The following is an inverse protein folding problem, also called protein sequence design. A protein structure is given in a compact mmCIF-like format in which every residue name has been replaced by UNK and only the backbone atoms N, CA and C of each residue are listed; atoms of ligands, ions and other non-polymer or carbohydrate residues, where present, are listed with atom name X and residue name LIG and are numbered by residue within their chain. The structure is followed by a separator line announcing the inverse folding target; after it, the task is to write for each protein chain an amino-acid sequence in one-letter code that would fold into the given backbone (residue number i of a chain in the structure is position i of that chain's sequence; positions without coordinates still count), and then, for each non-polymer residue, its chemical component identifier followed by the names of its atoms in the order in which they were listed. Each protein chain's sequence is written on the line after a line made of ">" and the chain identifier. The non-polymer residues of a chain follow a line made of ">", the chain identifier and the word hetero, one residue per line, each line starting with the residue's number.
data_IF_646836630820
#
_entry.id   IF_646836630820
#
_cell.length_a   1.000
_cell.length_b   1.000
_cell.length_c   1.000
_cell.angle_alpha   90.00
_cell.angle_beta   90.00
_cell.angle_gamma   90.00
#
_symmetry.space_group_name_H-M   'P 1'
#
loop_
_entity.id
_entity.type
_entity.pdbx_description
1 polymer ?
#
# COMPACT_ATOMS: atom_id res chain seq x y z
N UNK A 1 3.33 27.28 -1.20
CA UNK A 1 3.24 27.22 -2.40
C UNK A 1 3.90 25.53 -2.80
N UNK A 2 2.66 24.96 -3.81
CA UNK A 2 3.33 23.28 -3.98
C UNK A 2 5.07 23.59 -5.24
N UNK A 3 5.68 22.74 -4.70
CA UNK A 3 6.99 23.14 -5.60
C UNK A 3 6.48 22.23 -6.93
N UNK A 4 6.43 22.91 -7.89
CA UNK A 4 5.98 22.18 -9.27
C UNK A 4 6.94 21.26 -9.82
N UNK A 5 8.20 21.18 -9.23
CA UNK A 5 9.29 20.37 -10.21
C UNK A 5 9.24 19.21 -9.20
N UNK A 6 8.66 18.90 -7.96
CA UNK A 6 8.71 17.22 -7.35
C UNK A 6 7.88 16.71 -8.57
N UNK A 7 7.05 17.07 -8.94
CA UNK A 7 6.08 16.01 -9.97
C UNK A 7 6.49 15.40 -11.21
N UNK A 8 7.04 16.32 -11.55
CA UNK A 8 7.71 16.18 -13.22
C UNK A 8 8.54 15.37 -13.09
N UNK A 9 9.40 14.84 -12.19
CA UNK A 9 9.95 13.33 -12.17
C UNK A 9 9.53 12.10 -12.15
N UNK A 10 8.19 12.25 -11.68
CA UNK A 10 7.48 10.82 -11.41
C UNK A 10 7.16 10.21 -12.57
N UNK A 11 7.16 10.37 -13.99
CA UNK A 11 6.50 10.18 -15.14
C UNK A 11 7.31 8.88 -15.49
N UNK A 12 8.92 8.87 -15.39
CA UNK A 12 9.47 7.30 -15.51
C UNK A 12 8.93 6.36 -14.71
N UNK A 13 8.06 6.70 -13.33
CA UNK A 13 7.64 5.28 -13.17
C UNK A 13 6.50 4.77 -13.51
N UNK A 14 5.93 5.57 -14.73
CA UNK A 14 4.44 5.57 -15.38
C UNK A 14 4.73 3.57 -15.39
N UNK A 15 5.09 2.80 -15.59
CA UNK A 15 5.56 1.45 -16.32
C UNK A 15 6.20 0.34 -14.81
N UNK A 16 6.07 0.90 -12.96
CA UNK A 16 6.74 0.56 -12.08
C UNK A 16 5.48 0.72 -11.38
N UNK A 17 5.61 -0.59 -10.41
CA UNK A 17 5.67 -1.07 -8.87
C UNK A 17 6.05 0.21 -7.91
N UNK A 18 5.05 0.80 -7.18
CA UNK A 18 5.43 1.87 -6.11
C UNK A 18 5.22 1.53 -4.80
N UNK A 19 5.80 1.15 -4.02
CA UNK A 19 5.30 0.92 -2.53
C UNK A 19 5.75 2.11 -1.70
N UNK A 20 4.70 2.23 -0.69
CA UNK A 20 4.88 3.84 0.32
C UNK A 20 4.68 3.08 1.24
N UNK A 21 6.33 3.28 2.19
CA UNK A 21 6.73 3.13 3.23
C UNK A 21 6.10 4.26 4.38
N UNK A 22 6.47 3.83 5.62
CA UNK A 22 5.98 4.49 6.67
C UNK A 22 4.97 4.94 7.97
N UNK A 23 4.86 5.46 8.81
CA UNK A 23 4.23 5.16 10.12
C UNK A 23 2.95 5.12 9.54
N UNK A 24 1.64 4.93 10.45
CA UNK A 24 0.09 4.77 10.09
C UNK A 24 -0.02 6.65 10.58
N UNK A 25 -0.70 7.13 9.54
CA UNK A 25 -1.34 8.75 9.83
C UNK A 25 -0.16 9.69 8.87
N UNK A 26 0.65 9.03 8.56
CA UNK A 26 2.25 10.05 7.61
C UNK A 26 1.19 10.60 6.61
N UNK A 27 -0.06 9.84 6.34
CA UNK A 27 -0.44 10.17 4.93
C UNK A 27 -0.25 9.39 3.42
N UNK A 28 0.33 8.28 3.64
CA UNK A 28 0.41 6.86 2.97
C UNK A 28 -0.59 6.80 1.76
N UNK A 29 -2.07 6.61 2.36
CA UNK A 29 -3.19 6.57 1.52
C UNK A 29 -3.12 7.62 0.86
N UNK A 30 -3.47 9.10 0.91
CA UNK A 30 -3.44 9.97 0.71
C UNK A 30 -2.58 10.63 -0.70
N UNK A 31 -1.44 10.48 -0.40
CA UNK A 31 -0.16 10.85 -0.86
C UNK A 31 -0.05 9.70 -2.16
N UNK A 32 -0.47 8.40 -1.97
CA UNK A 32 -0.70 6.98 -2.66
C UNK A 32 -1.78 7.28 -4.21
N UNK A 33 -2.87 7.61 -3.95
CA UNK A 33 -4.29 7.81 -4.29
C UNK A 33 -3.74 9.25 -5.84
N UNK A 34 -2.75 10.28 -5.30
CA UNK A 34 -2.65 11.64 -5.87
C UNK A 34 -0.98 10.76 -6.69
N UNK A 35 -0.42 10.10 -6.85
CA UNK A 35 0.57 9.38 -7.39
C UNK A 35 -0.05 8.73 -8.69
N UNK A 36 -1.19 7.29 -7.78
CA UNK A 36 -1.83 6.42 -9.06
C UNK A 36 -3.09 6.94 -10.05
N UNK A 37 -3.41 8.81 -9.08
CA UNK A 37 -4.12 9.40 -10.04
C UNK A 37 -2.71 10.08 -11.08
N UNK A 38 -1.65 10.46 -11.15
CA UNK A 38 -0.73 11.38 -11.77
C UNK A 38 -0.51 10.41 -13.10
N UNK A 39 -0.20 9.00 -12.55
CA UNK A 39 0.38 8.03 -13.32
C UNK A 39 -0.58 7.18 -13.81
N UNK A 40 -2.37 8.01 -13.27
CA UNK A 40 -2.88 6.50 -14.85
C UNK A 40 -2.62 5.03 -14.07
N UNK A 41 -2.17 4.84 -12.86
CA UNK A 41 -2.02 3.45 -12.10
C UNK A 41 -3.08 3.24 -10.60
N UNK A 42 -3.12 2.15 -10.80
CA UNK A 42 -4.33 1.49 -9.48
C UNK A 42 -3.42 1.48 -8.12
N UNK A 43 -4.14 2.66 -7.40
CA UNK A 43 -4.06 2.44 -5.93
C UNK A 43 -4.37 1.33 -4.62
N UNK A 44 -3.57 0.38 -4.25
CA UNK A 44 -3.65 -0.49 -3.30
C UNK A 44 -3.59 0.01 -2.00
N UNK A 45 -4.51 -0.22 -1.06
CA UNK A 45 -3.60 -0.28 0.65
C UNK A 45 -3.66 -1.73 1.01
N UNK A 46 -2.40 -2.15 1.82
CA UNK A 46 -2.34 -3.44 2.18
C UNK A 46 -3.27 -3.86 3.22
N UNK A 47 -3.83 -2.91 4.06
CA UNK A 47 -4.02 -3.51 5.84
C UNK A 47 -6.19 -3.50 5.06
N UNK A 48 -6.28 -3.06 3.73
CA UNK A 48 -7.70 -3.62 2.97
C UNK A 48 -7.55 -4.49 2.62
N UNK A 49 -6.45 -4.68 1.91
CA UNK A 49 -5.99 -6.25 0.87
C UNK A 49 -6.02 -7.28 1.92
N UNK A 50 -5.69 -7.47 3.16
CA UNK A 50 -5.55 -8.83 4.04
C UNK A 50 -6.93 -8.57 4.68
N UNK A 51 -7.64 -7.38 4.68
CA UNK A 51 -9.21 -7.88 5.31
C UNK A 51 -10.21 -8.38 4.63
N UNK A 52 -9.71 -8.06 2.93
CA UNK A 52 -10.47 -8.32 2.02
C UNK A 52 -10.43 -9.77 1.93
N UNK A 53 -8.81 -10.36 1.80
CA UNK A 53 -8.56 -11.93 1.33
C UNK A 53 -8.85 -12.49 2.74
N UNK A 54 -8.44 -12.31 4.11
CA UNK A 54 -9.03 -13.08 5.13
C UNK A 54 -10.70 -13.24 5.55
N UNK A 55 -10.86 -12.05 4.95
CA UNK A 55 -12.58 -11.59 5.66
C UNK A 55 -12.92 -11.47 7.32
N UNK A 56 -11.73 -11.13 7.66
CA UNK A 56 -11.23 -10.68 9.25
C UNK A 56 -10.87 -9.05 9.04
N UNK A 57 -11.28 -8.35 10.08
CA UNK A 57 -10.57 -6.99 10.73
C UNK A 57 -9.28 -7.07 11.08
N UNK A 58 -8.07 -6.17 10.87
CA UNK A 58 -7.53 -6.58 10.97
C UNK A 58 -7.59 -6.55 12.86
N UNK A 59 -8.14 -5.78 13.37
CA UNK A 59 -8.23 -6.25 15.16
C UNK A 59 -8.47 -7.46 15.31
N UNK A 60 -9.33 -8.37 14.67
CA UNK A 60 -10.08 -9.61 14.65
C UNK A 60 -8.32 -10.55 14.36
N UNK A 61 -7.69 -10.36 13.53
CA UNK A 61 -6.68 -11.33 13.43
C UNK A 61 -5.74 -10.59 14.35
N UNK A 62 -5.59 -9.75 15.07
CA UNK A 62 -4.41 -9.45 16.11
C UNK A 62 -5.31 -10.16 16.81
N UNK A 63 -6.39 -10.40 17.77
CA UNK A 63 -7.14 -11.06 19.10
C UNK A 63 -7.31 -12.36 18.89
N UNK A 64 -7.31 -12.95 17.14
CA UNK A 64 -7.41 -14.66 17.41
C UNK A 64 -5.80 -15.30 17.16
N UNK A 65 -4.80 -14.41 16.46
CA UNK A 65 -3.78 -14.83 15.61
C UNK A 65 -2.71 -14.22 16.55
N UNK A 66 -3.00 -13.14 17.25
CA UNK A 66 -1.56 -12.15 17.71
C UNK A 66 -0.72 -11.49 16.66
N UNK A 67 0.69 -10.89 16.93
CA UNK A 67 1.13 -10.37 16.10
C UNK A 67 1.68 -11.20 15.23
N UNK A 68 2.42 -11.93 15.71
CA UNK A 68 3.13 -13.23 14.71
C UNK A 68 2.06 -13.54 13.92
N UNK A 69 1.01 -13.93 13.95
CA UNK A 69 0.21 -14.58 12.70
C UNK A 69 -0.09 -13.48 12.10
N UNK A 70 -0.45 -11.98 12.16
CA UNK A 70 -0.80 -10.98 11.77
C UNK A 70 0.25 -10.92 10.62
N UNK A 71 1.65 -10.66 10.89
CA UNK A 71 3.16 -11.08 10.00
C UNK A 71 2.97 -11.69 9.41
N UNK A 72 3.06 -12.97 9.49
CA UNK A 72 2.52 -13.93 8.65
C UNK A 72 2.03 -14.16 7.54
N UNK A 73 0.17 -13.15 7.80
CA UNK A 73 -0.57 -13.09 6.93
C UNK A 73 -0.41 -11.93 5.85
N UNK A 74 0.10 -10.71 6.63
CA UNK A 74 0.31 -9.54 5.95
C UNK A 74 2.10 -10.07 4.54
N UNK A 75 2.44 -10.62 5.31
CA UNK A 75 4.04 -11.34 4.19
C UNK A 75 3.30 -11.78 2.89
N UNK A 76 2.91 -12.55 3.19
CA UNK A 76 1.97 -13.62 2.31
C UNK A 76 0.92 -12.72 1.50
N UNK A 77 0.16 -11.96 1.60
CA UNK A 77 -0.75 -10.90 0.83
C UNK A 77 -0.24 -10.03 0.50
N UNK A 78 1.37 -9.60 0.74
CA UNK A 78 2.11 -8.53 0.08
C UNK A 78 2.45 -9.38 -1.05
N UNK A 79 3.52 -10.67 -1.04
CA UNK A 79 4.04 -11.41 -2.05
C UNK A 79 3.06 -11.91 -3.10
N UNK A 80 1.92 -12.05 -2.14
CA UNK A 80 0.92 -12.31 -3.92
C UNK A 80 0.68 -11.23 -4.57
N UNK A 81 0.47 -10.16 -3.91
CA UNK A 81 0.01 -8.49 -4.91
C UNK A 81 0.83 -7.90 -5.16
N UNK A 82 2.72 -8.14 -5.35
CA UNK A 82 3.64 -7.44 -5.58
C UNK A 82 3.87 -7.89 -6.86
N UNK A 83 3.03 -9.49 -7.46
CA UNK A 83 3.32 -10.08 -8.89
C UNK A 83 2.46 -9.17 -9.62
N UNK A 84 1.32 -8.39 -9.45
CA UNK A 84 0.91 -7.11 -10.43
C UNK A 84 1.91 -6.42 -10.59
N UNK A 85 1.46 -5.19 -12.13
CA UNK A 85 2.09 -4.57 -12.50
C UNK A 85 1.27 -3.08 -12.51
N UNK A 86 2.33 -2.11 -12.13
CA UNK A 86 1.87 -1.12 -12.67
C UNK A 86 0.84 -0.49 -11.66
N UNK A 87 1.07 -1.03 -10.14
CA UNK A 87 0.45 -0.36 -8.96
C UNK A 87 0.86 0.47 -7.97
N UNK A 88 0.38 1.46 -7.37
CA UNK A 88 1.13 2.11 -6.43
C UNK A 88 0.55 1.44 -5.03
N UNK A 89 1.09 0.94 -4.19
CA UNK A 89 0.65 -0.34 -3.07
C UNK A 89 0.75 1.09 -1.70
N UNK A 90 0.12 1.24 -1.20
CA UNK A 90 0.58 2.07 0.76
C UNK A 90 0.57 0.92 1.59
N UNK A 91 1.88 0.68 2.02
CA UNK A 91 2.16 -0.51 3.18
C UNK A 91 1.31 -0.21 5.02
N UNK A 92 1.38 -1.26 5.35
CA UNK A 92 1.31 -0.77 7.06
C UNK A 92 2.06 -0.01 7.48
N UNK A 93 1.59 0.08 8.61
CA UNK A 93 2.68 1.01 9.88
C UNK A 93 3.92 0.20 10.31
N UNK A 94 3.77 -0.57 10.26
CA UNK A 94 5.02 -1.31 11.17
C UNK A 94 5.45 -2.86 10.48
#
# INVERSE_FOLDING_TARGET
>A
MKNPNILKNFQKYKNKNIALIGHMGSGKTSVGKLIAKKLKLKHFDSDQLIEKYTKKTINQIFDSEGESGFRIIEEKTILNFINKKNIVLSLGGG
#
